data_IF_814296361988
#
_entry.id   IF_814296361988
#
_cell.length_a   1.000
_cell.length_b   1.000
_cell.length_c   1.000
_cell.angle_alpha   90.00
_cell.angle_beta   90.00
_cell.angle_gamma   90.00
#
_symmetry.space_group_name_H-M   'P 1'
#
loop_
_entity.id
_entity.type
_entity.pdbx_description
1 polymer ?
#
# COMPACT_ATOMS: atom_id res chain seq x y z
N UNK A 1 9.61 -17.81 1.51
CA UNK A 1 9.08 -16.96 2.17
C UNK A 1 8.65 -15.59 0.99
N UNK A 2 6.83 -15.70 0.97
CA UNK A 2 7.74 -14.63 -0.44
C UNK A 2 7.57 -12.84 -0.01
N UNK A 3 8.36 -12.31 -0.24
CA UNK A 3 8.64 -10.85 0.74
C UNK A 3 7.65 -9.94 -0.11
N UNK A 4 6.62 -9.39 0.33
CA UNK A 4 5.71 -9.32 0.25
C UNK A 4 6.02 -7.19 0.53
N UNK A 5 5.42 -6.29 -0.13
CA UNK A 5 5.56 -4.77 -0.19
C UNK A 5 4.37 -4.37 0.11
N UNK A 6 4.31 -3.16 0.72
CA UNK A 6 2.97 -2.32 0.77
C UNK A 6 3.50 -0.63 0.35
N UNK A 7 3.34 -0.12 -1.11
CA UNK A 7 2.89 1.07 -1.06
C UNK A 7 1.94 2.04 -0.64
N UNK A 8 2.21 3.25 0.00
CA UNK A 8 1.41 3.98 0.46
C UNK A 8 1.73 4.89 -0.55
N UNK A 9 0.45 5.77 -1.29
CA UNK A 9 0.87 7.27 -1.61
C UNK A 9 -0.01 8.00 -1.74
N UNK A 10 0.79 9.59 -1.01
CA UNK A 10 -0.41 10.69 -1.18
C UNK A 10 -0.15 11.71 -2.23
N UNK A 11 -1.00 12.59 -2.43
CA UNK A 11 -0.81 13.73 -3.52
C UNK A 11 -0.73 15.24 -2.65
N UNK A 12 -1.40 15.09 -1.93
CA UNK A 12 -1.70 16.59 -0.88
C UNK A 12 -0.41 16.67 0.08
N UNK A 13 -0.05 17.76 0.24
CA UNK A 13 1.39 18.42 0.87
C UNK A 13 0.56 18.25 2.30
N UNK A 14 1.02 17.03 3.55
CA UNK A 14 0.52 16.30 4.51
C UNK A 14 -0.48 15.25 4.81
N UNK A 15 -0.12 14.51 3.83
CA UNK A 15 -0.47 13.02 3.59
C UNK A 15 -2.16 12.92 4.15
N UNK A 16 -2.80 12.66 3.20
CA UNK A 16 -4.41 12.38 3.50
C UNK A 16 -4.52 11.37 3.31
N UNK A 17 -5.28 10.62 4.26
CA UNK A 17 -6.06 9.22 3.59
C UNK A 17 -7.26 9.28 2.67
N UNK A 18 -7.60 10.41 2.44
CA UNK A 18 -8.72 10.14 1.61
C UNK A 18 -7.94 10.34 0.04
N UNK A 19 -7.00 10.90 -0.47
CA UNK A 19 -6.48 10.62 -1.72
C UNK A 19 -5.19 9.65 -1.63
N UNK A 20 -5.10 8.86 -0.53
CA UNK A 20 -4.11 7.79 -0.70
C UNK A 20 -4.68 6.76 -1.37
N UNK A 21 -3.17 6.20 -2.26
CA UNK A 21 -2.90 4.87 -2.90
C UNK A 21 -2.57 3.77 -2.14
N UNK A 22 -3.16 2.52 -1.35
CA UNK A 22 -2.41 1.74 -1.35
C UNK A 22 -2.52 0.46 -2.07
N UNK A 23 -1.17 -0.15 -2.26
CA UNK A 23 -1.14 -1.14 -3.13
C UNK A 23 0.49 -2.12 -2.65
N UNK A 24 0.08 -3.28 -3.04
CA UNK A 24 0.64 -4.47 -2.81
C UNK A 24 1.75 -4.44 -3.99
N UNK A 25 2.79 -4.85 -3.68
CA UNK A 25 3.66 -5.78 -4.44
C UNK A 25 4.52 -6.63 -3.48
N UNK A 26 5.47 -7.37 -4.80
CA UNK A 26 5.74 -9.42 -4.16
C UNK A 26 7.45 -8.72 -4.53
N UNK A 27 7.77 -7.32 -4.63
CA UNK A 27 9.43 -7.80 -5.23
C UNK A 27 9.93 -5.95 -4.74
N UNK A 28 10.86 -5.40 -4.20
CA UNK A 28 11.17 -3.73 -4.51
C UNK A 28 11.49 -3.25 -5.83
N UNK A 29 11.73 -3.96 -6.76
CA UNK A 29 11.64 -3.74 -8.19
C UNK A 29 10.35 -3.51 -8.87
N UNK A 30 9.52 -3.89 -8.40
CA UNK A 30 7.67 -3.78 -8.48
C UNK A 30 7.45 -2.90 -7.53
N UNK A 31 7.86 -2.12 -6.37
CA UNK A 31 7.97 -1.42 -5.60
C UNK A 31 8.43 -0.07 -6.40
N UNK A 32 9.20 -0.11 -6.83
CA UNK A 32 9.80 1.40 -7.90
C UNK A 32 9.54 1.76 -8.76
N UNK A 33 8.83 0.06 -9.85
CA UNK A 33 8.09 0.51 -10.73
C UNK A 33 6.44 1.14 -10.55
N UNK A 34 5.94 0.99 -9.31
CA UNK A 34 4.64 1.58 -8.80
C UNK A 34 4.95 3.00 -8.45
N UNK A 35 6.13 3.05 -7.69
CA UNK A 35 6.29 4.72 -7.52
C UNK A 35 6.37 5.43 -8.89
N UNK A 36 7.13 4.98 -9.41
CA UNK A 36 7.26 6.11 -10.84
C UNK A 36 6.14 5.99 -11.59
N UNK A 37 5.22 4.90 -11.76
CA UNK A 37 4.14 4.98 -12.32
C UNK A 37 3.01 6.02 -11.28
N UNK A 38 2.74 6.32 -10.21
CA UNK A 38 2.50 7.12 -9.52
C UNK A 38 2.71 8.72 -9.69
N UNK A 39 3.80 8.55 -9.72
CA UNK A 39 4.76 10.13 -9.60
C UNK A 39 3.74 10.99 -11.31
N UNK A 40 3.95 9.77 -11.91
CA UNK A 40 3.01 10.67 -13.70
C UNK A 40 1.75 10.43 -13.52
N UNK A 41 1.28 10.32 -11.87
CA UNK A 41 -0.24 10.31 -11.79
C UNK A 41 -0.30 11.66 -10.67
N UNK A 42 0.43 12.29 -10.41
CA UNK A 42 0.60 13.52 -9.69
C UNK A 42 0.74 13.39 -7.74
N UNK A 43 0.92 12.05 -7.84
CA UNK A 43 1.56 11.50 -6.65
C UNK A 43 3.06 12.13 -6.08
N UNK A 44 2.67 12.63 -4.31
CA UNK A 44 4.55 13.53 -3.91
C UNK A 44 4.85 12.57 -3.28
N UNK A 45 4.20 11.92 -1.97
CA UNK A 45 4.25 11.56 -1.03
C UNK A 45 3.92 9.70 -1.00
N UNK A 46 5.24 9.35 -0.87
CA UNK A 46 5.45 7.74 -0.49
C UNK A 46 6.04 7.17 0.50
N UNK A 47 5.74 6.18 0.95
CA UNK A 47 5.95 5.04 2.20
C UNK A 47 5.95 3.90 1.45
N UNK A 48 7.25 3.04 1.43
CA UNK A 48 7.43 2.07 0.79
C UNK A 48 7.56 1.38 2.35
N UNK A 49 6.79 -0.16 2.57
CA UNK A 49 7.18 -0.79 3.92
C UNK A 49 7.09 -2.19 2.99
N UNK A 50 8.32 -3.41 4.45
CA UNK A 50 8.37 -4.53 4.04
C UNK A 50 7.23 -5.27 5.05
N UNK A 51 6.75 -6.16 4.71
CA UNK A 51 5.49 -7.20 5.37
C UNK A 51 6.58 -8.07 6.06
N UNK A 52 6.21 -8.07 7.16
CA UNK A 52 6.99 -9.16 8.10
C UNK A 52 5.64 -9.95 8.80
N UNK A 53 4.46 -9.54 9.06
CA UNK A 53 3.28 -10.66 9.10
C UNK A 53 1.97 -10.24 8.40
N UNK A 54 1.06 -10.87 8.31
CA UNK A 54 -0.43 -10.21 7.96
C UNK A 54 -1.27 -11.37 8.61
N UNK A 55 -2.05 -10.39 9.09
CA UNK A 55 -3.40 -11.22 10.27
C UNK A 55 -5.00 -10.87 9.30
N UNK A 56 -5.46 -11.76 8.87
CA UNK A 56 -6.46 -11.91 8.23
C UNK A 56 -7.50 -12.01 8.73
N UNK A 57 -8.20 -11.09 10.05
CA UNK A 57 -9.16 -11.53 10.95
C UNK A 57 -10.44 -11.48 10.60
N UNK A 58 -10.56 -11.56 9.22
CA UNK A 58 -12.20 -11.58 8.94
C UNK A 58 -13.17 -12.66 9.12
N UNK A 59 -12.68 -13.77 10.15
CA UNK A 59 -13.44 -14.88 10.38
C UNK A 59 -14.86 -14.68 10.88
N UNK A 60 -15.24 -13.49 11.55
CA UNK A 60 -16.19 -13.15 12.59
C UNK A 60 -17.18 -12.18 12.27
N UNK A 61 -17.38 -11.82 10.58
CA UNK A 61 -18.10 -10.70 10.46
C UNK A 61 -19.87 -11.70 10.02
N UNK A 62 -19.50 -12.88 10.68
CA UNK A 62 -20.81 -13.89 9.64
C UNK A 62 -21.80 -14.10 10.89
N UNK A 63 -21.70 -14.32 12.10
CA UNK A 63 -22.37 -15.04 12.88
C UNK A 63 -22.98 -13.82 13.98
N UNK A 64 -23.51 -12.17 13.81
CA UNK A 64 -24.50 -11.55 14.27
C UNK A 64 -26.20 -11.82 13.65
N UNK A 65 -26.47 -13.48 14.23
CA UNK A 65 -28.16 -13.51 13.60
C UNK A 65 -28.46 -12.96 15.12
#
# INVERSE_FOLDING_TARGET
MDQEYFLIAGKTEGFSYADAKVLRCRSEIDAESLVNSLRHKGYSIFYVTKTVYRIDDNATIGEAK
#
